data_IF_070942276180
#
_entry.id   IF_070942276180
#
_cell.length_a   1.000
_cell.length_b   1.000
_cell.length_c   1.000
_cell.angle_alpha   90.00
_cell.angle_beta   90.00
_cell.angle_gamma   90.00
#
_symmetry.space_group_name_H-M   'P 1'
#
loop_
_entity.id
_entity.type
_entity.pdbx_description
1 polymer ?
#
# COMPACT_ATOMS: atom_id res chain seq x y z
N UNK A 1 -18.61 -9.28 7.75
CA UNK A 1 -17.82 -10.63 6.70
C UNK A 1 -16.98 -10.04 5.68
N UNK A 2 -16.52 -10.07 6.16
CA UNK A 2 -15.23 -9.37 4.90
C UNK A 2 -14.46 -10.26 4.15
N UNK A 3 -15.13 -10.47 2.92
CA UNK A 3 -14.87 -11.61 1.60
C UNK A 3 -13.66 -10.90 1.10
N UNK A 4 -12.49 -11.70 0.99
CA UNK A 4 -11.28 -11.00 0.25
C UNK A 4 -12.01 -11.97 -1.47
N UNK A 5 -12.25 -10.64 -2.00
CA UNK A 5 -12.76 -11.22 -3.32
C UNK A 5 -11.33 -11.62 -4.21
N UNK A 6 -11.93 -12.37 -4.71
CA UNK A 6 -10.98 -12.83 -6.20
C UNK A 6 -11.05 -12.13 -7.14
N UNK A 7 -9.65 -11.73 -7.20
CA UNK A 7 -9.70 -10.93 -8.47
C UNK A 7 -10.14 -12.12 -9.86
N UNK A 8 -11.07 -11.91 -10.09
CA UNK A 8 -11.81 -12.01 -11.50
C UNK A 8 -10.97 -11.55 -12.67
N UNK A 9 -9.76 -12.49 -12.97
CA UNK A 9 -8.81 -12.27 -14.64
C UNK A 9 -10.47 -11.64 -15.34
N UNK A 10 -10.67 -10.77 -15.65
CA UNK A 10 -10.67 -9.89 -17.09
C UNK A 10 -9.45 -9.35 -17.35
N UNK A 11 -9.30 -9.19 -18.41
CA UNK A 11 -7.61 -8.74 -19.26
C UNK A 11 -7.43 -7.37 -19.11
N UNK A 12 -7.64 -6.85 -18.01
CA UNK A 12 -7.32 -5.18 -17.83
C UNK A 12 -6.51 -5.60 -16.75
N UNK A 13 -5.39 -4.89 -17.18
CA UNK A 13 -3.93 -4.72 -16.10
C UNK A 13 -4.30 -3.35 -15.42
N UNK A 14 -5.82 -4.18 -14.20
CA UNK A 14 -5.96 -2.99 -13.17
C UNK A 14 -4.75 -3.40 -11.75
N UNK A 15 -4.59 -2.14 -11.01
CA UNK A 15 -3.15 -2.17 -10.87
C UNK A 15 -3.33 -3.17 -9.14
N UNK A 16 -2.85 -3.12 -8.39
CA UNK A 16 -2.88 -4.33 -7.62
C UNK A 16 -4.43 -3.83 -6.49
N UNK A 17 -4.79 -4.90 -6.67
CA UNK A 17 -6.01 -4.82 -5.57
C UNK A 17 -5.53 -5.02 -3.61
N UNK A 18 -5.60 -3.75 -2.99
CA UNK A 18 -4.92 -4.20 -1.79
C UNK A 18 -6.29 -4.42 -0.57
N UNK A 19 -6.31 -5.22 -0.21
CA UNK A 19 -7.40 -5.86 0.78
C UNK A 19 -6.85 -5.03 2.22
N UNK A 20 -7.36 -3.48 2.09
CA UNK A 20 -7.37 -2.45 3.28
C UNK A 20 -7.97 -3.01 4.66
N UNK A 21 -7.59 -3.01 5.68
CA UNK A 21 -7.93 -2.73 6.67
C UNK A 21 -8.27 -1.39 7.27
N UNK A 22 -9.10 -0.89 7.65
CA UNK A 22 -9.69 0.76 7.75
C UNK A 22 -9.03 0.21 9.52
N UNK A 23 -8.88 1.17 10.38
CA UNK A 23 -8.36 0.93 11.54
C UNK A 23 -9.55 1.23 12.47
N UNK A 24 -10.63 0.93 11.70
CA UNK A 24 -12.10 1.40 12.82
C UNK A 24 -13.43 0.77 12.31
N UNK A 25 -13.13 0.01 11.01
CA UNK A 25 -13.84 -0.59 10.37
C UNK A 25 -13.42 -1.52 9.08
N UNK A 26 -13.73 -2.98 8.77
CA UNK A 26 -13.33 -4.06 8.44
C UNK A 26 -14.25 -3.85 6.48
N UNK A 27 -14.01 -2.78 6.03
CA UNK A 27 -14.19 -2.65 4.67
C UNK A 27 -12.99 -3.13 3.98
N UNK A 28 -13.61 -4.27 2.84
CA UNK A 28 -12.34 -4.13 1.56
C UNK A 28 -12.74 -2.98 0.79
N UNK A 29 -11.96 -2.57 0.25
CA UNK A 29 -11.48 -1.23 -0.56
C UNK A 29 -11.13 -1.47 -1.48
N UNK A 30 -11.17 -1.53 -2.99
CA UNK A 30 -10.43 -2.07 -3.92
C UNK A 30 -10.06 -0.35 -4.71
N UNK A 31 -8.52 -0.16 -4.11
CA UNK A 31 -7.79 1.50 -5.32
C UNK A 31 -7.26 1.03 -5.89
N UNK A 32 -6.93 1.91 -7.20
CA UNK A 32 -6.56 2.03 -8.38
C UNK A 32 -5.22 2.30 -8.38
N UNK A 33 -4.26 1.82 -8.69
CA UNK A 33 -2.94 2.00 -8.91
C UNK A 33 -2.50 2.71 -10.23
N UNK A 34 -1.93 3.73 -10.39
CA UNK A 34 -0.53 4.01 -11.39
C UNK A 34 0.48 2.96 -11.04
N UNK A 35 0.96 2.02 -11.74
CA UNK A 35 2.07 1.63 -10.65
C UNK A 35 3.24 1.97 -11.39
N UNK A 36 3.25 2.58 -12.51
CA UNK A 36 4.76 3.22 -13.06
C UNK A 36 4.18 4.45 -14.20
N UNK A 37 5.56 5.50 -14.55
CA UNK A 37 4.75 6.24 -15.66
C UNK A 37 4.87 5.28 -17.16
N UNK A 38 5.07 4.27 -17.00
CA UNK A 38 5.31 3.32 -18.51
C UNK A 38 4.14 3.59 -19.47
N UNK A 39 4.67 3.72 -20.61
CA UNK A 39 3.28 3.70 -21.44
C UNK A 39 1.97 3.01 -20.96
N UNK A 40 2.29 1.44 -20.79
CA UNK A 40 1.74 0.03 -20.31
C UNK A 40 0.85 0.64 -19.04
N UNK A 41 1.07 1.36 -18.16
CA UNK A 41 0.58 1.92 -16.99
C UNK A 41 -0.24 3.03 -17.27
N UNK A 42 0.05 3.64 -18.30
CA UNK A 42 -0.30 5.36 -18.36
C UNK A 42 -1.65 5.71 -19.16
N UNK A 43 -1.78 4.77 -20.12
CA UNK A 43 -2.30 4.62 -21.80
C UNK A 43 -3.71 4.81 -21.17
N UNK A 44 -4.14 3.69 -19.93
CA UNK A 44 -5.35 3.59 -19.31
C UNK A 44 -5.66 4.33 -18.26
N UNK A 45 -4.84 5.27 -17.56
CA UNK A 45 -5.42 5.83 -16.22
C UNK A 45 -5.94 6.80 -16.36
N UNK A 46 -6.57 7.45 -16.66
CA UNK A 46 -7.62 8.25 -17.36
C UNK A 46 -8.89 7.76 -17.01
N UNK A 47 -9.05 6.77 -17.94
CA UNK A 47 -10.07 5.95 -17.40
C UNK A 47 -10.82 4.79 -16.50
N UNK A 48 -9.09 4.51 -16.18
CA UNK A 48 -9.49 3.54 -14.95
C UNK A 48 -9.35 4.26 -13.37
N UNK A 49 -8.86 5.93 -13.24
CA UNK A 49 -9.55 6.45 -12.53
C UNK A 49 -10.55 6.96 -12.38
N UNK A 50 -11.23 7.54 -13.30
CA UNK A 50 -12.54 7.85 -13.90
C UNK A 50 -13.83 6.84 -13.15
N UNK A 51 -13.43 5.81 -13.45
CA UNK A 51 -13.98 4.67 -13.78
C UNK A 51 -13.85 3.82 -12.18
N UNK A 52 -13.04 4.10 -11.33
CA UNK A 52 -12.64 4.39 -10.21
C UNK A 52 -13.79 4.99 -9.17
N UNK A 53 -13.26 6.75 -10.02
CA UNK A 53 -14.25 7.50 -8.65
C UNK A 53 -15.86 7.28 -8.69
N UNK A 54 -16.38 6.78 -10.04
CA UNK A 54 -17.80 6.86 -10.13
C UNK A 54 -18.37 5.68 -9.30
N UNK A 55 -17.28 4.77 -9.33
CA UNK A 55 -18.07 3.08 -8.43
C UNK A 55 -17.60 3.75 -6.62
N UNK A 56 -17.04 5.11 -6.38
CA UNK A 56 -16.70 5.10 -4.79
C UNK A 56 -15.80 4.90 -4.37
N UNK A 57 -14.79 4.70 -5.37
CA UNK A 57 -13.63 4.72 -4.68
C UNK A 57 -12.37 5.89 -4.93
N UNK A 58 -12.44 7.03 -4.14
CA UNK A 58 -11.59 8.07 -4.26
C UNK A 58 -10.91 8.20 -3.01
N UNK A 59 -9.61 7.08 -3.72
CA UNK A 59 -8.34 7.34 -3.21
C UNK A 59 -7.55 6.55 -4.07
N UNK A 60 -6.83 7.12 -5.05
CA UNK A 60 -6.18 6.99 -6.40
C UNK A 60 -4.94 6.72 -5.70
N UNK A 61 -3.53 5.50 -5.82
CA UNK A 61 -2.23 5.03 -4.92
C UNK A 61 -1.89 5.63 -6.78
N UNK A 62 -0.38 6.70 -6.11
CA UNK A 62 0.83 6.19 -7.53
C UNK A 62 1.71 5.18 -7.41
N UNK A 63 2.91 5.76 -8.04
CA UNK A 63 3.61 5.12 -7.90
C UNK A 63 4.43 3.41 -7.51
N UNK A 64 4.65 2.91 -7.73
CA UNK A 64 5.25 1.44 -6.91
C UNK A 64 6.48 1.31 -6.32
N UNK A 65 7.25 1.23 -5.61
CA UNK A 65 8.67 1.19 -5.05
C UNK A 65 9.71 2.09 -6.36
N UNK A 66 9.04 2.50 -6.07
CA UNK A 66 9.83 3.94 -6.88
C UNK A 66 11.64 4.12 -6.77
N UNK A 67 12.09 3.63 -5.84
CA UNK A 67 13.36 3.83 -5.36
C UNK A 67 13.90 2.25 -5.09
N UNK A 68 13.40 1.04 -5.87
CA UNK A 68 13.87 -0.21 -6.34
C UNK A 68 13.52 -0.22 -7.65
N UNK A 69 14.76 -0.71 -8.33
CA UNK A 69 15.33 -1.13 -9.66
C UNK A 69 15.25 -2.44 -10.11
N UNK A 70 15.03 -3.60 -9.49
CA UNK A 70 14.82 -4.55 -9.22
C UNK A 70 13.33 -5.38 -9.38
N UNK A 71 12.78 -6.31 -9.85
CA UNK A 71 11.70 -6.79 -10.04
C UNK A 71 11.00 -6.61 -8.91
N UNK A 72 9.57 -6.10 -9.43
CA UNK A 72 8.38 -5.57 -8.34
C UNK A 72 8.55 -4.01 -8.36
N UNK A 73 9.80 -3.23 -8.07
CA UNK A 73 9.83 -1.78 -8.45
C UNK A 73 9.57 -1.05 -9.84
N UNK A 74 9.24 0.63 -9.54
CA UNK A 74 8.97 1.23 -10.65
C UNK A 74 10.63 1.51 -11.12
N UNK A 75 11.32 1.82 -10.33
CA UNK A 75 12.43 2.04 -10.63
C UNK A 75 12.43 3.76 -11.36
N UNK A 76 12.20 4.88 -10.69
CA UNK A 76 11.97 6.45 -11.07
C UNK A 76 13.08 6.78 -10.10
N UNK A 77 13.29 8.03 -10.69
CA UNK A 77 14.14 8.91 -10.10
C UNK A 77 12.62 10.25 -9.77
N UNK A 78 13.43 10.45 -8.30
CA UNK A 78 12.37 11.43 -7.62
C UNK A 78 11.70 13.00 -8.58
N UNK A 79 12.26 12.97 -9.74
CA UNK A 79 12.80 14.00 -10.53
C UNK A 79 11.26 13.69 -11.24
N UNK A 80 11.56 12.35 -12.43
CA UNK A 80 10.40 11.77 -12.94
C UNK A 80 9.46 10.99 -12.52
N UNK A 81 9.45 10.96 -10.76
CA UNK A 81 7.97 10.66 -10.52
C UNK A 81 7.38 12.06 -10.44
N UNK A 82 8.04 13.23 -9.62
CA UNK A 82 7.54 14.45 -9.48
C UNK A 82 6.73 15.01 -10.94
N UNK A 83 7.41 14.79 -12.02
CA UNK A 83 7.05 15.57 -13.03
C UNK A 83 5.35 14.24 -13.47
N UNK A 84 5.65 13.74 -13.97
CA UNK A 84 4.83 12.13 -14.04
C UNK A 84 3.89 12.36 -12.50
N UNK A 85 3.55 12.57 -11.55
CA UNK A 85 2.74 12.79 -10.05
C UNK A 85 1.71 13.71 -11.04
N UNK A 86 2.40 15.11 -11.34
CA UNK A 86 1.57 16.35 -11.70
C UNK A 86 0.89 16.18 -12.96
N UNK A 87 1.62 15.37 -14.17
CA UNK A 87 0.78 15.11 -15.30
C UNK A 87 -0.07 13.99 -14.92
N UNK A 88 -0.22 12.99 -14.14
CA UNK A 88 -1.36 11.80 -14.45
C UNK A 88 -2.34 11.67 -13.00
N UNK A 89 -1.24 12.67 -11.51
CA UNK A 89 -2.42 12.48 -10.49
C UNK A 89 -3.14 13.46 -10.27
N UNK A 90 -2.00 14.73 -10.34
CA UNK A 90 -2.72 16.40 -9.98
C UNK A 90 -4.26 16.55 -10.72
N UNK A 91 -4.46 15.93 -12.20
CA UNK A 91 -5.90 16.46 -12.41
C UNK A 91 -6.78 15.72 -12.39
N UNK A 92 -6.30 15.22 -10.86
CA UNK A 92 -7.84 14.72 -10.17
C UNK A 92 -7.92 14.66 -8.22
N UNK A 93 -6.82 16.04 -8.18
CA UNK A 93 -6.73 16.86 -7.14
C UNK A 93 -8.98 17.56 -6.67
N UNK A 94 -8.94 17.03 -5.82
CA UNK A 94 -10.67 17.68 -5.55
C UNK A 94 -11.87 17.11 -5.91
N UNK A 95 -11.12 15.80 -6.68
CA UNK A 95 -12.02 14.47 -6.98
C UNK A 95 -11.73 13.03 -6.23
N UNK A 96 -10.51 13.43 -6.00
CA UNK A 96 -10.21 12.03 -5.11
C UNK A 96 -9.05 12.19 -3.98
N UNK A 97 -8.94 11.88 -3.06
CA UNK A 97 -7.57 11.86 -2.67
C UNK A 97 -6.38 10.86 -3.44
N UNK A 98 -5.59 11.89 -3.26
CA UNK A 98 -4.07 11.31 -3.78
C UNK A 98 -2.77 11.15 -3.27
N UNK A 99 -2.79 9.75 -2.79
CA UNK A 99 -1.32 9.22 -2.41
C UNK A 99 0.12 9.31 -3.15
N UNK A 100 0.99 9.71 -2.42
CA UNK A 100 2.08 9.98 -2.67
C UNK A 100 2.65 8.55 -3.33
N UNK A 101 3.47 8.36 -3.38
CA UNK A 101 4.55 7.31 -4.28
C UNK A 101 5.06 5.95 -2.83
N UNK A 102 4.38 5.05 -3.34
CA UNK A 102 5.37 3.73 -2.18
C UNK A 102 6.27 3.69 -2.49
N UNK A 103 7.08 4.11 -0.90
CA UNK A 103 8.52 3.63 -1.11
C UNK A 103 8.91 2.14 -0.31
N UNK A 104 9.52 1.42 -0.52
CA UNK A 104 10.59 0.42 0.19
C UNK A 104 11.04 0.44 1.41
N UNK A 105 11.21 -0.33 2.20
CA UNK A 105 12.22 -0.10 3.99
C UNK A 105 13.59 0.03 3.51
N UNK A 106 13.59 -0.22 2.05
CA UNK A 106 15.21 -0.32 2.01
C UNK A 106 15.64 1.29 2.29
N UNK A 107 16.95 0.90 2.87
CA UNK A 107 18.14 2.30 2.76
C UNK A 107 18.00 3.47 1.99
N UNK A 108 17.43 3.09 0.44
CA UNK A 108 17.01 4.46 -0.51
C UNK A 108 15.43 4.96 -0.35
N UNK A 109 14.98 3.99 0.37
CA UNK A 109 13.38 4.83 0.34
C UNK A 109 13.43 5.91 1.07
N UNK A 110 13.07 5.92 2.27
CA UNK A 110 13.19 7.52 2.75
C UNK A 110 13.99 8.78 2.44
N UNK A 111 15.24 8.57 1.78
CA UNK A 111 15.76 9.42 1.36
C UNK A 111 14.80 9.68 -0.32
N UNK A 112 14.25 8.46 -1.02
CA UNK A 112 14.18 9.08 -2.67
C UNK A 112 12.60 10.16 -1.84
N UNK A 113 11.74 9.39 -0.69
CA UNK A 113 10.38 10.14 -0.66
C UNK A 113 10.42 11.46 -0.20
N UNK A 114 11.43 11.75 0.43
CA UNK A 114 12.09 13.12 1.34
C UNK A 114 12.64 13.67 -0.08
N UNK A 115 13.44 13.17 -1.15
CA UNK A 115 13.52 13.89 -2.20
C UNK A 115 12.31 14.26 -3.77
N UNK A 116 11.33 13.14 -3.88
CA UNK A 116 10.36 13.32 -4.41
C UNK A 116 9.39 14.48 -3.57
N UNK A 117 9.13 14.72 -2.33
CA UNK A 117 8.30 15.67 -1.50
C UNK A 117 8.96 17.22 -1.79
N UNK A 118 10.39 17.27 -2.26
CA UNK A 118 10.97 18.68 -1.65
C UNK A 118 10.74 18.81 -3.51
N UNK A 119 10.32 17.79 -4.19
CA UNK A 119 10.38 18.52 -5.51
C UNK A 119 9.16 18.63 -6.37
N UNK A 120 8.27 18.02 -5.86
CA UNK A 120 6.72 17.65 -5.53
C UNK A 120 5.86 18.96 -5.02
N UNK A 121 6.93 20.24 -4.59
CA UNK A 121 6.21 21.57 -4.40
C UNK A 121 4.95 21.90 -5.57
N UNK A 122 3.53 22.21 -4.83
CA UNK A 122 2.74 22.66 -5.27
C UNK A 122 1.97 21.33 -5.89
N UNK A 123 2.84 19.92 -5.59
CA UNK A 123 1.69 18.63 -5.84
C UNK A 123 0.35 18.94 -4.69
N UNK A 124 -1.01 18.16 -5.12
CA UNK A 124 -1.54 17.84 -4.39
C UNK A 124 -1.35 16.19 -3.67
N UNK A 125 -0.93 16.50 -2.36
CA UNK A 125 -0.83 14.88 -1.48
C UNK A 125 -1.71 14.55 -0.58
N UNK A 126 -2.43 14.19 -0.57
CA UNK A 126 -3.50 13.79 0.57
C UNK A 126 -2.77 12.89 1.53
N UNK A 127 -1.83 11.58 1.24
CA UNK A 127 -1.61 10.64 2.05
C UNK A 127 -0.06 10.07 1.77
N UNK A 128 0.37 9.51 2.56
CA UNK A 128 1.66 8.94 2.02
C UNK A 128 1.94 7.48 2.22
N UNK A 129 1.75 6.38 1.34
CA UNK A 129 2.05 5.15 1.05
C UNK A 129 3.45 4.83 1.87
N UNK A 130 3.86 3.62 2.06
CA UNK A 130 4.94 3.22 2.30
C UNK A 130 4.73 1.46 2.25
N UNK A 131 5.95 0.67 2.10
CA UNK A 131 5.93 -0.52 2.10
C UNK A 131 7.02 -1.38 3.28
N UNK A 132 6.55 -2.36 3.79
CA UNK A 132 7.75 -2.76 4.48
C UNK A 132 7.94 -4.56 4.99
N UNK A 133 9.01 -4.83 4.20
CA UNK A 133 9.39 -6.21 4.04
C UNK A 133 10.61 -6.38 4.71
N UNK A 134 10.44 -7.55 5.98
CA UNK A 134 11.67 -7.29 7.27
C UNK A 134 11.25 -9.16 7.86
N UNK A 135 12.04 -9.64 8.90
CA UNK A 135 11.78 -10.77 9.52
C UNK A 135 10.46 -10.56 10.47
N UNK A 136 9.42 -11.16 10.70
CA UNK A 136 8.39 -11.14 11.35
C UNK A 136 9.28 -11.11 13.13
N UNK A 137 10.12 -11.47 13.13
CA UNK A 137 10.47 -11.08 14.97
C UNK A 137 11.09 -9.76 14.60
N UNK A 138 10.99 -8.65 13.75
CA UNK A 138 11.83 -7.60 13.30
C UNK A 138 10.95 -6.21 13.89
N UNK A 139 10.24 -6.49 15.19
CA UNK A 139 9.10 -5.84 15.43
C UNK A 139 9.36 -4.28 15.82
N UNK A 140 10.22 -4.13 16.26
CA UNK A 140 11.08 -2.71 16.90
C UNK A 140 11.57 -1.83 15.81
N UNK A 141 12.30 -2.82 14.74
CA UNK A 141 12.44 -2.23 12.92
C UNK A 141 10.84 -1.89 12.48
N UNK A 142 10.04 -2.30 12.83
CA UNK A 142 9.14 -1.94 11.64
C UNK A 142 8.21 -0.63 12.40
N UNK A 143 8.04 -0.92 13.71
CA UNK A 143 7.93 0.25 14.42
C UNK A 143 8.66 1.73 14.23
N UNK A 144 9.99 1.74 14.26
CA UNK A 144 10.81 2.82 14.20
C UNK A 144 10.72 3.43 12.85
N UNK A 145 10.84 2.41 11.64
CA UNK A 145 10.87 2.98 10.46
C UNK A 145 9.15 3.76 9.78
N UNK A 146 8.35 2.90 10.43
CA UNK A 146 7.18 3.55 10.42
C UNK A 146 6.88 5.15 11.03
N UNK A 147 7.31 5.54 11.90
CA UNK A 147 7.45 7.03 13.03
C UNK A 147 8.74 7.82 12.39
N UNK A 148 9.81 6.85 11.94
CA UNK A 148 10.46 7.77 10.79
C UNK A 148 9.75 8.03 9.38
N UNK A 149 9.01 7.15 8.99
CA UNK A 149 8.25 7.69 7.54
C UNK A 149 7.28 8.91 7.98
N UNK A 150 6.62 8.96 9.02
CA UNK A 150 5.47 9.69 9.52
C UNK A 150 6.12 11.06 9.38
N UNK A 151 7.66 11.16 10.22
CA UNK A 151 8.31 12.49 10.47
C UNK A 151 8.59 12.83 9.34
N UNK A 152 9.19 12.22 7.95
CA UNK A 152 9.13 12.59 6.93
C UNK A 152 8.08 12.90 6.28
N UNK A 153 7.33 12.57 6.03
CA UNK A 153 6.44 12.65 5.14
C UNK A 153 5.43 13.96 5.15
N UNK A 154 5.11 14.03 7.01
CA UNK A 154 4.65 15.20 7.54
C UNK A 154 2.96 15.25 7.17
N UNK A 155 2.37 13.74 6.35
CA UNK A 155 1.34 13.58 6.07
C UNK A 155 0.18 12.08 6.82
N UNK A 156 -0.70 11.42 6.72
CA UNK A 156 -1.37 10.75 7.30
C UNK A 156 -0.31 9.22 6.25
N UNK A 157 -0.19 8.07 7.48
CA UNK A 157 -0.01 7.47 6.13
C UNK A 157 -0.59 6.21 5.90
N UNK A 158 -0.51 5.46 5.15
CA UNK A 158 -0.88 3.88 4.79
C UNK A 158 0.44 3.00 4.40
N UNK A 159 0.28 2.15 5.15
CA UNK A 159 0.97 0.61 5.14
C UNK A 159 0.19 -0.29 4.01
N UNK A 160 0.59 0.20 2.48
CA UNK A 160 -0.33 -0.38 1.03
C UNK A 160 0.25 -1.75 1.30
N UNK A 161 1.34 -1.69 1.42
CA UNK A 161 2.45 -3.51 1.60
C UNK A 161 3.34 -4.00 2.83
N UNK A 162 2.80 -5.03 3.54
CA UNK A 162 3.65 -5.63 4.60
C UNK A 162 3.40 -6.68 5.18
N UNK A 163 4.37 -7.79 5.15
CA UNK A 163 5.17 -8.51 5.44
C UNK A 163 6.34 -9.35 6.07
N UNK A 164 5.80 -10.09 7.03
CA UNK A 164 6.98 -10.35 8.28
C UNK A 164 7.48 -11.73 7.28
N UNK A 165 8.50 -12.07 7.09
CA UNK A 165 9.49 -13.49 6.71
C UNK A 165 9.58 -14.66 8.05
N UNK A 166 9.32 -15.55 8.14
CA UNK A 166 9.73 -16.61 9.36
C UNK A 166 8.24 -17.33 9.14
N UNK A 167 8.38 -18.39 9.83
CA UNK A 167 7.53 -19.47 10.27
C UNK A 167 6.43 -19.07 10.64
N UNK A 168 5.18 -20.00 10.51
CA UNK A 168 3.69 -19.16 10.41
C UNK A 168 3.19 -18.49 11.87
N UNK A 169 4.01 -19.23 12.98
CA UNK A 169 3.63 -18.96 14.49
C UNK A 169 4.45 -17.21 14.55
N UNK A 170 5.66 -17.17 13.87
CA UNK A 170 6.22 -15.47 13.96
C UNK A 170 5.11 -14.55 13.41
N UNK A 171 4.97 -15.44 12.22
CA UNK A 171 4.18 -14.11 11.54
C UNK A 171 2.52 -14.20 12.16
N UNK A 172 2.30 -14.93 13.37
CA UNK A 172 0.94 -14.54 13.82
C UNK A 172 1.32 -13.82 15.01
N UNK A 173 2.57 -14.15 15.64
CA UNK A 173 2.73 -13.26 16.88
C UNK A 173 3.36 -11.96 16.20
N UNK A 174 3.65 -11.86 15.38
CA UNK A 174 4.17 -10.53 14.77
C UNK A 174 2.89 -9.51 14.41
N UNK A 175 1.53 -10.26 13.65
CA UNK A 175 0.39 -9.42 14.08
C UNK A 175 -0.58 -9.06 14.91
N UNK A 176 -0.52 -10.13 15.83
CA UNK A 176 -0.96 -9.95 17.07
C UNK A 176 0.10 -8.90 18.43
N UNK A 177 0.90 -8.60 17.88
CA UNK A 177 2.04 -7.10 18.28
C UNK A 177 1.58 -6.10 17.37
N UNK A 178 1.98 -5.88 16.50
CA UNK A 178 1.68 -4.75 15.92
C UNK A 178 0.39 -4.53 15.51
N UNK A 179 -0.71 -5.12 15.13
CA UNK A 179 -1.95 -4.52 14.74
C UNK A 179 -2.70 -3.28 16.08
N UNK A 180 -2.63 -4.27 17.04
CA UNK A 180 -3.03 -3.04 17.87
C UNK A 180 -2.51 -1.88 18.35
N UNK A 181 -0.72 -2.30 17.84
CA UNK A 181 -0.13 -0.64 17.90
C UNK A 181 -0.64 0.30 16.70
N UNK A 182 -0.59 -0.15 15.36
CA UNK A 182 -1.07 0.16 14.16
C UNK A 182 -2.44 0.87 14.37
N UNK A 183 -3.84 0.35 15.12
CA UNK A 183 -4.56 0.92 15.70
C UNK A 183 -4.76 1.67 16.12
N UNK A 184 -3.66 2.09 17.23
CA UNK A 184 -3.75 3.31 18.17
C UNK A 184 -2.90 4.42 17.45
N UNK A 185 -2.32 4.31 16.20
CA UNK A 185 -1.46 5.42 15.99
C UNK A 185 -2.36 6.39 15.37
N UNK A 186 -2.84 7.17 15.72
CA UNK A 186 -4.11 8.69 14.87
C UNK A 186 -3.58 8.83 13.50
N UNK A 187 -2.05 8.41 13.15
CA UNK A 187 -1.64 8.79 11.17
C UNK A 187 -1.25 8.04 11.17
N UNK A 188 -2.00 6.94 11.49
CA UNK A 188 -1.79 5.22 10.65
C UNK A 188 -3.54 5.26 10.21
N UNK A 189 -3.82 5.35 8.71
CA UNK A 189 -5.22 5.03 8.57
C UNK A 189 -5.56 4.20 8.05
N UNK A 190 -4.58 3.38 6.67
CA UNK A 190 -5.03 1.93 6.64
C UNK A 190 -3.69 1.38 6.42
N UNK A 191 -4.03 -0.28 6.56
CA UNK A 191 -3.05 -0.74 6.73
C UNK A 191 -3.06 -2.52 5.62
N UNK A 192 -2.37 -2.79 4.79
CA UNK A 192 -2.91 -4.15 4.09
C UNK A 192 -1.51 -5.27 4.42
N UNK A 193 -1.93 -6.51 4.80
CA UNK A 193 -0.88 -7.38 4.55
C UNK A 193 -0.72 -7.73 3.08
N UNK A 194 0.52 -8.40 2.79
CA UNK A 194 1.07 -8.64 1.99
C UNK A 194 1.05 -10.46 1.75
N UNK A 195 -0.17 -11.17 1.20
CA UNK A 195 -1.26 -10.95 0.45
C UNK A 195 -1.89 -11.82 0.98
N UNK A 196 -3.49 -11.58 0.26
CA UNK A 196 -4.62 -12.45 0.14
C UNK A 196 -4.61 -13.39 -1.37
N UNK A 197 -3.78 -14.36 -1.43
CA UNK A 197 -3.69 -15.30 -2.42
C UNK A 197 -2.77 -16.28 -1.49
N UNK A 198 -4.11 -17.56 -2.32
CA UNK A 198 -4.20 -19.08 -1.47
C UNK A 198 -2.59 -19.62 -2.21
N UNK A 199 -1.94 -19.08 -3.55
CA UNK A 199 -0.95 -19.30 -4.09
C UNK A 199 0.22 -18.76 -3.37
N UNK A 200 0.51 -17.81 -2.19
CA UNK A 200 1.13 -17.18 -2.05
C UNK A 200 2.22 -17.87 -0.76
N UNK A 201 3.60 -18.04 -0.94
CA UNK A 201 4.14 -18.68 -0.30
C UNK A 201 4.88 -17.68 1.05
N UNK A 202 3.94 -16.57 0.82
CA UNK A 202 4.40 -15.32 1.94
C UNK A 202 3.90 -15.27 3.23
N UNK A 203 3.04 -16.33 3.20
CA UNK A 203 1.79 -16.47 4.09
C UNK A 203 0.77 -16.29 3.84
N UNK A 204 -0.65 -16.64 2.75
CA UNK A 204 -1.44 -16.35 2.40
C UNK A 204 -2.31 -15.87 3.65
N UNK A 205 -3.54 -15.22 3.98
CA UNK A 205 -4.71 -14.89 4.54
C UNK A 205 -5.49 -15.54 4.01
N UNK A 206 -5.82 -16.21 3.08
CA UNK A 206 -6.50 -17.00 2.54
C UNK A 206 -6.34 -18.82 2.38
N UNK A 207 -7.45 -19.49 2.12
CA UNK A 207 -7.11 -20.68 1.65
C UNK A 207 -7.37 -20.84 0.13
N UNK A 208 -7.57 -22.10 -1.02
CA UNK A 208 -7.73 -22.04 -1.65
C UNK A 208 -8.96 -22.10 -1.74
N UNK A 209 -10.08 -22.37 -1.16
CA UNK A 209 -11.53 -22.03 -0.94
C UNK A 209 -11.78 -20.42 -0.97
N UNK A 210 -11.12 -19.74 -0.26
CA UNK A 210 -11.09 -18.59 0.42
C UNK A 210 -11.62 -18.07 1.53
N UNK A 211 -11.24 -19.31 2.24
CA UNK A 211 -11.53 -19.52 3.74
C UNK A 211 -10.35 -18.41 4.46
N UNK A 212 -10.44 -17.74 5.65
CA UNK A 212 -9.32 -17.42 6.32
C UNK A 212 -8.29 -18.55 6.84
N UNK A 213 -7.49 -18.86 6.83
CA UNK A 213 -6.04 -19.38 7.54
C UNK A 213 -5.89 -18.71 8.85
N UNK A 214 -5.14 -19.28 9.79
CA UNK A 214 -4.71 -18.70 10.78
C UNK A 214 -4.49 -17.39 10.73
N UNK A 215 -3.77 -16.97 10.17
CA UNK A 215 -2.98 -15.69 9.97
C UNK A 215 -4.25 -14.52 9.29
N UNK A 216 -4.84 -15.39 8.50
CA UNK A 216 -6.19 -14.57 8.26
C UNK A 216 -7.15 -14.04 9.26
N UNK A 217 -7.27 -15.47 10.25
CA UNK A 217 -8.34 -14.79 11.31
C UNK A 217 -7.08 -14.30 12.16
N UNK A 218 -6.19 -13.87 12.37
CA UNK A 218 -5.02 -13.09 12.99
C UNK A 218 -5.16 -11.67 12.60
N UNK A 219 -4.75 -11.26 11.41
CA UNK A 219 -5.31 -10.05 10.88
C UNK A 219 -6.69 -9.41 10.25
N UNK A 220 -7.94 -10.02 10.13
CA UNK A 220 -9.10 -10.15 10.38
C UNK A 220 -10.10 -9.97 11.20
N UNK A 221 -9.52 -10.97 12.45
CA UNK A 221 -10.54 -10.79 13.38
C UNK A 221 -10.51 -10.85 14.88
N UNK A 222 -8.94 -10.27 14.86
CA UNK A 222 -8.11 -10.10 15.98
C UNK A 222 -9.18 -8.87 16.95
N UNK A 223 -9.95 -9.37 17.51
CA UNK A 223 -10.66 -8.67 18.69
C UNK A 223 -9.56 -7.38 19.32
N UNK A 224 -9.59 -6.29 20.34
CA UNK A 224 -9.27 -5.18 21.10
C UNK A 224 -9.81 -5.27 22.30
#
# INVERSE_FOLDING_TARGET
MGRCWKSGLMGLQLGLVHAFKLSKEPRVCSHVVLWSNGADHTRQWVTNANAAIARGSYHLLSFNEPDRCASGGSCMSPKDAANAYRTFMVPFAGRAYLGAPAVTNGPSGMKWLKEFLSLCTGCHIDFVPIHWYDSATNVGYFKNYIADAHAVAGHDLWITEFNGSGSSAEKESFLRTVIPWLDAQSYITRYSWFWCDAKSTLGAIVDKKGNPTSLGIVYGYLAF
#
